data_IF_933915325719
#
_entry.id   IF_933915325719
#
_cell.length_a   1.000
_cell.length_b   1.000
_cell.length_c   1.000
_cell.angle_alpha   90.00
_cell.angle_beta   90.00
_cell.angle_gamma   90.00
#
_symmetry.space_group_name_H-M   'P 1'
#
loop_
_entity.id
_entity.type
_entity.pdbx_description
1 polymer ?
#
# COMPACT_ATOMS: atom_id res chain seq x y z
N UNK A 1 -33.21 -20.18 -19.64
CA UNK A 1 -32.12 -21.18 -19.56
C UNK A 1 -30.93 -20.24 -19.57
N UNK A 2 -30.07 -20.91 -18.75
CA UNK A 2 -28.65 -20.21 -17.91
C UNK A 2 -27.43 -19.85 -19.43
N UNK A 3 -26.56 -19.01 -19.76
CA UNK A 3 -25.82 -19.55 -20.94
C UNK A 3 -24.64 -20.30 -20.65
N UNK A 4 -24.29 -20.75 -21.46
CA UNK A 4 -22.58 -22.01 -21.53
C UNK A 4 -21.79 -21.11 -20.50
N UNK A 5 -21.61 -20.06 -20.80
CA UNK A 5 -20.69 -19.12 -19.54
C UNK A 5 -21.28 -18.89 -18.48
N UNK A 6 -22.28 -18.55 -17.75
CA UNK A 6 -22.75 -18.80 -16.95
C UNK A 6 -22.62 -20.10 -16.13
N UNK A 7 -22.92 -21.21 -16.78
CA UNK A 7 -22.42 -22.81 -16.34
C UNK A 7 -20.91 -22.74 -16.09
N UNK A 8 -20.23 -22.57 -17.14
CA UNK A 8 -18.90 -22.44 -16.43
C UNK A 8 -17.95 -21.45 -15.96
N UNK A 9 -18.80 -20.74 -15.21
CA UNK A 9 -18.47 -19.98 -14.00
C UNK A 9 -18.83 -20.17 -12.43
N UNK A 10 -19.92 -20.56 -12.76
CA UNK A 10 -20.83 -21.32 -11.82
C UNK A 10 -19.53 -22.69 -11.54
N UNK A 11 -19.89 -23.37 -12.04
CA UNK A 11 -18.90 -25.00 -12.50
C UNK A 11 -17.13 -23.94 -11.56
N UNK A 12 -16.23 -22.84 -12.00
CA UNK A 12 -15.42 -23.02 -11.77
C UNK A 12 -15.34 -21.74 -10.64
N UNK A 13 -16.44 -21.48 -10.03
CA UNK A 13 -16.89 -21.08 -8.23
C UNK A 13 -16.65 -22.51 -7.61
N UNK A 14 -17.44 -23.41 -8.09
CA UNK A 14 -17.56 -24.35 -7.11
C UNK A 14 -16.17 -25.21 -7.14
N UNK A 15 -15.15 -25.60 -8.23
CA UNK A 15 -13.98 -26.48 -8.17
C UNK A 15 -12.80 -25.31 -7.79
N UNK A 16 -12.78 -23.99 -7.89
CA UNK A 16 -12.02 -23.46 -6.93
C UNK A 16 -12.74 -22.03 -6.59
N UNK A 17 -12.84 -21.87 -5.24
CA UNK A 17 -13.58 -20.76 -4.88
C UNK A 17 -13.01 -19.80 -4.80
N UNK A 18 -12.87 -18.54 -5.53
CA UNK A 18 -12.55 -17.44 -5.83
C UNK A 18 -12.84 -16.47 -4.80
N UNK A 19 -12.16 -16.59 -3.48
CA UNK A 19 -12.17 -15.16 -2.75
C UNK A 19 -12.95 -13.85 -3.00
N UNK A 20 -14.13 -14.03 -4.13
CA UNK A 20 -14.68 -12.60 -4.57
C UNK A 20 -14.45 -12.05 -3.29
N UNK A 21 -14.00 -10.65 -3.59
CA UNK A 21 -13.96 -9.59 -2.47
C UNK A 21 -14.93 -8.89 -2.71
N UNK A 22 -16.12 -8.48 -1.73
CA UNK A 22 -17.33 -7.89 -1.45
C UNK A 22 -16.68 -5.98 -2.19
N UNK A 23 -17.91 -5.71 -2.22
CA UNK A 23 -17.71 -4.22 -2.59
C UNK A 23 -17.12 -3.28 -0.97
N UNK A 24 -17.40 -3.85 -0.11
CA UNK A 24 -16.97 -3.01 1.19
C UNK A 24 -15.36 -3.60 1.36
N UNK A 25 -14.92 -4.65 0.67
CA UNK A 25 -13.30 -5.14 1.14
C UNK A 25 -13.04 -4.29 -0.13
N UNK A 26 -13.33 -4.19 -1.14
CA UNK A 26 -12.81 -3.17 -2.35
C UNK A 26 -12.67 -1.68 -1.73
N UNK A 27 -13.64 -0.94 -1.36
CA UNK A 27 -13.29 0.14 -1.31
C UNK A 27 -12.62 0.11 0.21
N UNK A 28 -12.43 -0.62 1.06
CA UNK A 28 -11.62 -0.35 2.39
C UNK A 28 -10.15 -1.00 1.72
N UNK A 29 -10.00 -1.87 0.59
CA UNK A 29 -8.55 -1.46 0.30
C UNK A 29 -8.06 -0.32 -0.48
N UNK A 30 -9.08 1.00 -1.07
CA UNK A 30 -8.64 1.43 -2.09
C UNK A 30 -8.67 2.69 -1.02
N UNK A 31 -9.61 2.83 -0.17
CA UNK A 31 -9.28 3.63 1.21
C UNK A 31 -7.72 3.18 1.99
N UNK A 32 -7.19 2.10 2.18
CA UNK A 32 -6.02 1.95 2.59
C UNK A 32 -4.87 2.11 2.16
N UNK A 33 -4.91 1.95 0.36
CA UNK A 33 -3.82 2.41 -0.67
C UNK A 33 -4.05 3.94 -0.52
N UNK A 34 -5.25 4.92 -0.65
CA UNK A 34 -5.21 6.33 -0.28
C UNK A 34 -4.34 6.96 1.04
N UNK A 35 -4.82 6.38 1.60
CA UNK A 35 -4.12 6.37 3.26
C UNK A 35 -3.04 6.44 3.60
N UNK A 36 -1.97 5.16 3.24
CA UNK A 36 -0.96 4.88 3.01
C UNK A 36 0.06 5.54 2.17
N UNK A 37 -0.78 5.72 0.96
CA UNK A 37 0.14 7.14 -0.28
C UNK A 37 0.21 8.49 0.37
N UNK A 38 -0.50 8.94 0.80
CA UNK A 38 -0.83 10.02 1.82
C UNK A 38 0.21 10.32 2.73
N UNK A 39 0.63 9.15 3.92
CA UNK A 39 1.14 9.05 4.70
C UNK A 39 3.03 9.30 4.55
N UNK A 40 3.41 8.22 3.26
CA UNK A 40 4.31 8.31 2.72
C UNK A 40 4.93 9.59 1.43
N UNK A 41 4.18 10.07 1.25
CA UNK A 41 4.19 11.71 0.43
C UNK A 41 4.74 12.47 1.49
N UNK A 42 3.75 12.14 3.20
CA UNK A 42 4.27 13.11 3.66
C UNK A 42 5.65 13.03 4.53
N UNK A 43 6.00 11.61 4.84
CA UNK A 43 7.25 11.40 5.33
C UNK A 43 8.14 12.27 4.17
N UNK A 44 8.21 11.71 3.01
CA UNK A 44 8.74 12.14 1.78
C UNK A 44 9.31 13.26 1.26
N UNK A 45 8.09 14.53 1.70
CA UNK A 45 8.13 15.74 1.57
C UNK A 45 9.42 16.23 2.78
N UNK A 46 8.57 15.99 3.95
CA UNK A 46 9.37 16.55 5.73
C UNK A 46 11.15 15.74 5.05
N UNK A 47 11.40 14.61 4.84
CA UNK A 47 12.51 14.24 5.14
C UNK A 47 13.36 14.88 3.56
N UNK A 48 12.33 14.57 3.01
CA UNK A 48 13.13 15.92 1.71
C UNK A 48 13.11 17.17 1.78
N UNK A 49 12.51 17.91 2.67
CA UNK A 49 13.22 19.21 2.93
C UNK A 49 14.31 19.29 3.43
N UNK A 50 14.85 18.30 5.01
CA UNK A 50 15.57 18.12 6.12
C UNK A 50 17.07 18.06 4.93
N UNK A 51 16.86 16.91 4.17
CA UNK A 51 18.03 16.43 3.72
C UNK A 51 18.21 18.10 2.76
N UNK A 52 17.49 18.56 2.08
CA UNK A 52 17.91 19.84 1.00
C UNK A 52 18.32 21.04 2.30
N UNK A 53 17.80 21.21 3.23
CA UNK A 53 18.45 22.12 3.89
C UNK A 53 20.12 21.55 4.62
N UNK A 54 20.21 20.10 4.73
CA UNK A 54 21.68 19.89 5.20
C UNK A 54 22.13 19.92 4.42
N UNK A 55 22.11 19.66 2.81
CA UNK A 55 22.83 19.39 1.81
C UNK A 55 23.10 21.23 1.27
N UNK A 56 22.35 22.19 1.88
CA UNK A 56 22.88 23.79 1.79
C UNK A 56 23.53 24.08 2.97
N UNK A 57 23.50 23.31 4.24
CA UNK A 57 24.68 23.44 5.07
C UNK A 57 25.85 22.85 5.21
N UNK A 58 26.19 22.22 4.16
CA UNK A 58 27.16 21.35 3.80
C UNK A 58 27.29 20.11 4.98
N UNK A 59 26.32 19.82 5.56
CA UNK A 59 26.04 18.91 6.47
C UNK A 59 25.35 17.50 5.68
N UNK A 60 26.67 16.93 4.63
CA UNK A 60 26.19 15.69 3.80
C UNK A 60 25.74 14.81 4.77
N UNK A 61 26.47 14.38 6.27
CA UNK A 61 26.18 13.29 7.26
C UNK A 61 24.26 13.48 7.50
N UNK A 62 24.13 14.64 7.93
CA UNK A 62 22.61 14.76 8.04
C UNK A 62 21.52 14.40 7.01
N UNK A 63 22.36 14.95 6.09
CA UNK A 63 21.43 14.47 4.34
C UNK A 63 21.45 12.99 4.48
N UNK A 64 22.70 12.26 4.66
CA UNK A 64 22.44 11.02 4.47
C UNK A 64 21.62 10.28 5.66
N UNK A 65 21.66 10.33 6.82
CA UNK A 65 21.21 10.02 8.03
C UNK A 65 19.61 9.96 7.72
N UNK A 66 18.86 11.57 7.34
CA UNK A 66 17.44 11.79 6.54
C UNK A 66 17.15 10.67 5.44
N UNK A 67 17.96 10.58 4.66
CA UNK A 67 17.89 9.19 3.79
C UNK A 67 17.25 8.11 3.84
N UNK A 68 18.53 7.30 4.77
CA UNK A 68 17.91 6.29 5.69
C UNK A 68 17.17 5.97 6.35
N UNK A 69 16.71 7.35 7.10
CA UNK A 69 15.10 7.00 7.98
C UNK A 69 14.52 7.19 7.00
N UNK A 70 14.29 7.78 5.85
CA UNK A 70 13.16 7.71 4.48
C UNK A 70 13.03 6.25 4.16
N UNK A 71 13.83 5.95 4.43
CA UNK A 71 14.14 4.45 3.55
C UNK A 71 13.18 3.33 4.64
N UNK A 72 13.89 3.52 5.89
CA UNK A 72 13.16 2.68 6.90
C UNK A 72 11.51 2.42 6.95
N UNK A 73 11.47 4.32 7.08
CA UNK A 73 9.94 4.60 7.40
C UNK A 73 9.13 4.23 6.18
N UNK A 74 9.39 4.56 4.55
CA UNK A 74 8.59 3.94 3.52
C UNK A 74 8.37 2.43 3.88
N UNK A 75 9.69 1.71 4.03
CA UNK A 75 9.53 0.38 3.75
C UNK A 75 8.26 -0.22 4.79
N UNK A 76 8.47 0.70 6.07
CA UNK A 76 7.71 0.38 7.56
C UNK A 76 6.56 0.44 7.05
N UNK A 77 5.72 1.68 6.15
CA UNK A 77 4.39 1.76 5.54
C UNK A 77 3.92 1.31 5.03
N UNK A 78 4.70 0.39 3.84
CA UNK A 78 4.57 -0.02 2.89
C UNK A 78 4.18 -1.85 3.45
N UNK A 79 5.14 -2.25 4.48
CA UNK A 79 4.83 -3.77 5.64
C UNK A 79 3.45 -3.46 6.18
N UNK A 80 3.07 -2.92 6.95
CA UNK A 80 1.53 -1.97 7.26
C UNK A 80 0.62 -1.76 6.67
N UNK A 81 0.81 -1.59 5.25
CA UNK A 81 -0.25 -1.50 4.31
C UNK A 81 -0.48 -2.90 4.00
N UNK A 82 0.35 -3.61 3.64
CA UNK A 82 0.07 -4.62 3.10
C UNK A 82 -0.23 -5.53 3.84
N UNK A 83 0.22 -5.41 5.43
CA UNK A 83 -0.29 -6.20 5.97
C UNK A 83 -1.60 -5.80 6.54
N UNK A 84 -2.45 -4.70 6.43
CA UNK A 84 -3.88 -4.27 6.49
C UNK A 84 -4.74 -5.02 5.44
N UNK A 85 -3.76 -4.98 4.41
CA UNK A 85 -4.70 -5.01 3.11
C UNK A 85 -5.10 -6.71 3.05
N UNK A 86 -3.78 -7.72 3.46
CA UNK A 86 -4.33 -8.91 3.95
C UNK A 86 -4.80 -9.50 4.87
N UNK A 87 -4.87 -8.55 5.62
CA UNK A 87 -6.28 -8.68 7.17
C UNK A 87 -7.78 -8.63 6.17
N UNK A 88 -8.05 -7.23 5.83
CA UNK A 88 -9.05 -7.00 4.89
C UNK A 88 -9.23 -8.46 3.47
N UNK A 89 -8.59 -8.87 3.06
CA UNK A 89 -8.69 -10.15 2.23
C UNK A 89 -8.95 -11.57 2.81
N UNK A 90 -8.42 -11.49 3.82
CA UNK A 90 -8.96 -12.79 5.22
C UNK A 90 -9.79 -12.84 5.66
N UNK A 91 -10.69 -11.58 5.97
CA UNK A 91 -11.85 -11.14 6.18
C UNK A 91 -13.02 -11.82 5.39
#
# INVERSE_FOLDING_TARGET
MKSAYELAMERLQQAAPTKVLTEAQKTELADLDSLFKSRIAEREIALGDEMVLAEAAGDYAKAEQARERLTIERARLTAERDERKERVRAA
#
